data_IF_899423796999
#
_entry.id   IF_899423796999
#
_cell.length_a   1.000
_cell.length_b   1.000
_cell.length_c   1.000
_cell.angle_alpha   90.00
_cell.angle_beta   90.00
_cell.angle_gamma   90.00
#
_symmetry.space_group_name_H-M   'P 1'
#
loop_
_entity.id
_entity.type
_entity.pdbx_description
1 polymer ?
#
# COMPACT_ATOMS: atom_id res chain seq x y z
N UNK A 1 -9.14 16.73 4.10
CA UNK A 1 -7.81 16.88 3.71
C UNK A 1 -7.24 15.87 2.53
N UNK A 2 -6.29 15.98 1.75
CA UNK A 2 -6.08 14.98 0.74
C UNK A 2 -5.35 13.81 1.77
N UNK A 3 -6.14 12.39 1.98
CA UNK A 3 -5.05 11.87 2.80
C UNK A 3 -4.10 11.60 2.07
N UNK A 4 -2.41 11.93 2.58
CA UNK A 4 -1.35 11.90 2.15
C UNK A 4 -0.84 10.56 1.89
N UNK A 5 -1.36 10.46 0.28
CA UNK A 5 -0.84 9.07 -0.44
C UNK A 5 0.62 8.37 -0.05
N UNK A 6 1.53 9.60 0.70
CA UNK A 6 2.48 9.54 1.11
C UNK A 6 2.74 8.10 2.90
N UNK A 7 1.45 9.11 3.43
CA UNK A 7 1.23 8.55 4.57
C UNK A 7 0.70 7.02 4.60
N UNK A 8 -0.26 7.00 3.25
CA UNK A 8 -0.83 5.70 2.92
C UNK A 8 0.37 4.65 2.56
N UNK A 9 1.19 5.17 2.00
CA UNK A 9 2.24 4.20 1.59
C UNK A 9 3.29 3.90 2.61
N UNK A 10 3.07 4.51 3.60
CA UNK A 10 4.13 4.69 4.77
C UNK A 10 5.66 5.24 4.30
N UNK A 11 5.63 6.27 3.20
CA UNK A 11 7.16 6.82 2.94
C UNK A 11 6.94 7.95 2.86
N UNK A 12 8.13 8.77 3.13
CA UNK A 12 8.16 9.79 3.72
C UNK A 12 7.74 11.05 2.05
N UNK A 13 7.19 12.05 2.46
CA UNK A 13 7.17 13.26 0.75
C UNK A 13 7.80 13.59 0.00
N UNK A 14 9.04 13.20 0.70
CA UNK A 14 10.30 13.43 -0.20
C UNK A 14 10.73 12.07 -0.76
N UNK A 15 10.04 10.91 -1.00
CA UNK A 15 10.30 10.00 -0.87
C UNK A 15 10.76 9.60 -2.57
N UNK A 16 11.87 8.77 -3.11
CA UNK A 16 12.18 8.46 -4.34
C UNK A 16 11.08 7.82 -5.09
N UNK A 17 11.30 8.40 -6.35
CA UNK A 17 9.98 7.26 -7.27
C UNK A 17 10.46 5.90 -7.04
N UNK A 18 11.65 5.44 -6.58
CA UNK A 18 11.94 4.42 -6.67
C UNK A 18 11.20 3.22 -5.42
N UNK A 19 11.53 4.11 -4.24
CA UNK A 19 10.74 3.72 -2.89
C UNK A 19 9.29 3.96 -3.05
N UNK A 20 9.24 4.78 -3.49
CA UNK A 20 7.44 4.32 -3.83
C UNK A 20 7.02 3.28 -4.35
N UNK A 21 7.56 3.27 -5.50
CA UNK A 21 6.86 1.80 -6.25
C UNK A 21 7.60 0.36 -5.40
N UNK A 22 8.54 0.78 -4.77
CA UNK A 22 8.86 -0.48 -3.74
C UNK A 22 8.02 -0.24 -2.32
N UNK A 23 7.25 0.29 -1.69
CA UNK A 23 6.37 0.61 -0.80
C UNK A 23 4.80 0.32 -1.78
N UNK A 24 4.69 0.26 -2.67
CA UNK A 24 3.23 0.29 -3.02
C UNK A 24 3.48 -1.48 -3.27
N UNK A 25 4.38 -2.08 -4.37
CA UNK A 25 4.93 -3.30 -4.41
C UNK A 25 4.41 -4.02 -2.59
N UNK A 26 5.05 -4.11 -1.76
CA UNK A 26 5.19 -4.71 -0.61
C UNK A 26 3.55 -4.25 -0.23
N UNK A 27 3.06 -3.31 0.00
CA UNK A 27 1.55 -3.35 0.61
C UNK A 27 0.94 -4.18 -0.45
N UNK A 28 0.48 -3.63 -1.99
CA UNK A 28 0.05 -4.73 -2.45
C UNK A 28 0.28 -6.36 -2.72
N UNK A 29 1.58 -6.73 -1.87
CA UNK A 29 1.82 -8.24 -1.91
C UNK A 29 1.30 -8.79 -0.33
N UNK A 30 0.65 -7.61 0.99
CA UNK A 30 0.75 -7.81 2.30
C UNK A 30 -0.81 -8.12 1.74
N UNK A 31 -1.67 -7.47 0.90
CA UNK A 31 -2.99 -7.34 1.28
C UNK A 31 -3.46 -8.03 -0.52
N UNK A 32 -2.77 -8.32 -1.18
CA UNK A 32 -3.06 -8.68 -2.59
C UNK A 32 -4.04 -10.36 -1.96
N UNK A 33 -5.38 -10.26 -2.86
CA UNK A 33 -6.41 -11.11 -3.00
C UNK A 33 -5.40 -12.78 -3.64
N UNK A 34 -4.97 -12.45 -4.59
CA UNK A 34 -4.53 -13.47 -4.72
C UNK A 34 -3.46 -14.44 -3.69
N UNK A 35 -2.48 -13.32 -3.56
CA UNK A 35 -1.62 -14.52 -2.26
C UNK A 35 -1.87 -14.04 -0.70
N UNK A 36 -2.93 -13.24 -0.51
CA UNK A 36 -3.36 -13.91 1.27
C UNK A 36 -4.60 -14.33 1.08
N UNK A 37 -4.48 -15.39 0.99
CA UNK A 37 -6.59 -16.08 1.11
C UNK A 37 -7.18 -15.92 2.91
N UNK A 38 -6.69 -14.76 3.29
CA UNK A 38 -7.42 -14.01 4.86
C UNK A 38 -8.37 -12.98 3.99
N UNK A 39 -9.37 -13.53 4.69
CA UNK A 39 -10.80 -12.40 4.48
C UNK A 39 -11.22 -11.20 4.47
N UNK A 40 -10.13 -10.30 5.73
CA UNK A 40 -9.72 -9.52 6.45
C UNK A 40 -9.14 -8.74 5.79
N UNK A 41 -8.26 -9.24 4.61
CA UNK A 41 -7.87 -8.52 3.37
C UNK A 41 -7.91 -7.65 2.87
N UNK A 42 -9.55 -8.10 2.18
CA UNK A 42 -10.35 -7.35 1.36
C UNK A 42 -11.06 -6.50 1.86
N UNK A 43 -11.06 -5.74 2.89
CA UNK A 43 -11.76 -4.62 3.63
C UNK A 43 -10.46 -3.39 3.59
N UNK A 44 -8.89 -3.72 3.48
CA UNK A 44 -8.06 -2.36 3.68
C UNK A 44 -7.56 -2.72 1.89
N UNK A 45 -8.18 -2.93 0.81
CA UNK A 45 -8.04 -2.93 -0.37
C UNK A 45 -8.85 -2.03 -1.02
N UNK A 46 -10.28 -2.13 -0.73
CA UNK A 46 -11.53 -1.62 -1.45
C UNK A 46 -11.16 -0.10 -0.56
N UNK A 47 -10.54 0.83 -1.03
CA UNK A 47 -10.89 2.25 -0.83
C UNK A 47 -12.06 2.50 -1.72
#
# INVERSE_FOLDING_TARGET
MPADLYDVLGVPDDAAAEELKRAYRKRVREYHPDVNDHPEGDAQFKL
#
